data_IF_919303549259
#
_entry.id   IF_919303549259
#
_cell.length_a   1.000
_cell.length_b   1.000
_cell.length_c   1.000
_cell.angle_alpha   90.00
_cell.angle_beta   90.00
_cell.angle_gamma   90.00
#
_symmetry.space_group_name_H-M   'P 1'
#
loop_
_entity.id
_entity.type
_entity.pdbx_description
1 polymer ?
#
# COMPACT_ATOMS: atom_id res chain seq x y z
N UNK A 1 -4.12 34.33 -4.73
CA UNK A 1 -5.13 33.81 -3.93
C UNK A 1 -4.51 32.15 -2.90
N UNK A 2 -4.63 32.15 -2.12
CA UNK A 2 -4.19 31.35 -1.52
C UNK A 2 -5.16 30.03 -1.44
N UNK A 3 -4.79 29.02 -2.33
CA UNK A 3 -5.85 28.07 -2.30
C UNK A 3 -5.79 26.73 -1.40
N UNK A 4 -7.03 26.50 -0.73
CA UNK A 4 -6.96 26.05 0.50
C UNK A 4 -6.21 24.49 0.38
N UNK A 5 -5.30 24.24 1.76
CA UNK A 5 -4.50 23.19 1.17
C UNK A 5 -4.98 22.11 0.80
N UNK A 6 -6.70 21.78 1.40
CA UNK A 6 -7.19 20.20 0.33
C UNK A 6 -7.39 20.80 -0.74
N UNK A 7 -7.65 21.53 -1.44
CA UNK A 7 -7.97 21.41 -3.16
C UNK A 7 -6.46 21.36 -3.57
N UNK A 8 -5.55 21.67 -3.10
CA UNK A 8 -4.33 21.65 -3.40
C UNK A 8 -3.69 19.99 -3.94
N UNK A 9 -4.71 18.94 -3.53
CA UNK A 9 -4.44 17.57 -3.64
C UNK A 9 -5.34 16.57 -4.21
N UNK A 10 -6.40 17.07 -4.86
CA UNK A 10 -7.71 16.88 -5.56
C UNK A 10 -7.35 15.59 -6.90
N UNK A 11 -5.97 16.50 -7.65
CA UNK A 11 -5.39 15.52 -8.62
C UNK A 11 -5.43 14.00 -7.97
N UNK A 12 -4.39 14.16 -6.92
CA UNK A 12 -4.17 12.89 -6.10
C UNK A 12 -4.75 12.06 -5.53
N UNK A 13 -6.24 12.48 -5.05
CA UNK A 13 -7.55 12.29 -4.55
C UNK A 13 -8.54 11.63 -5.59
N UNK A 14 -8.54 11.69 -7.06
CA UNK A 14 -9.23 11.36 -7.83
C UNK A 14 -8.24 9.84 -8.64
N UNK A 15 -6.65 10.47 -8.60
CA UNK A 15 -5.94 8.86 -8.94
C UNK A 15 -6.04 7.88 -8.04
N UNK A 16 -6.14 8.64 -6.59
CA UNK A 16 -6.47 7.20 -5.41
C UNK A 16 -7.75 6.86 -5.84
N UNK A 17 -8.84 7.31 -6.15
CA UNK A 17 -10.15 6.91 -6.46
C UNK A 17 -9.79 5.79 -7.84
N UNK A 18 -9.08 6.11 -8.95
CA UNK A 18 -9.86 5.41 -9.77
C UNK A 18 -8.81 4.08 -9.41
N UNK A 19 -7.75 4.27 -9.06
CA UNK A 19 -6.88 3.20 -8.27
C UNK A 19 -8.10 1.81 -7.86
N UNK A 20 -8.12 2.83 -6.69
CA UNK A 20 -9.34 1.86 -5.57
C UNK A 20 -9.80 1.07 -6.77
N UNK A 21 -10.75 1.46 -7.55
CA UNK A 21 -12.13 1.34 -8.70
C UNK A 21 -11.05 0.20 -9.43
N UNK A 22 -10.10 0.36 -9.90
CA UNK A 22 -9.48 -0.54 -11.22
C UNK A 22 -9.28 -1.86 -10.10
N UNK A 23 -8.62 -1.89 -8.74
CA UNK A 23 -8.62 -2.86 -7.90
C UNK A 23 -9.48 -3.57 -7.78
N UNK A 24 -10.45 -2.91 -7.43
CA UNK A 24 -12.01 -3.68 -7.24
C UNK A 24 -12.34 -4.65 -8.58
N UNK A 25 -12.64 -3.42 -9.55
CA UNK A 25 -13.09 -4.17 -10.74
C UNK A 25 -12.18 -5.40 -11.36
N UNK A 26 -10.81 -5.76 -11.00
CA UNK A 26 -10.31 -6.59 -11.55
C UNK A 26 -10.29 -7.68 -11.04
N UNK A 27 -10.41 -7.42 -9.10
CA UNK A 27 -10.42 -8.42 -8.28
C UNK A 27 -12.13 -9.01 -8.59
N UNK A 28 -13.45 -8.28 -8.78
CA UNK A 28 -14.52 -8.54 -8.32
C UNK A 28 -14.99 -10.06 -8.69
N UNK A 29 -14.40 -10.45 -9.90
CA UNK A 29 -14.88 -11.93 -10.42
C UNK A 29 -13.80 -13.14 -9.72
N UNK A 30 -12.49 -12.77 -10.13
CA UNK A 30 -11.42 -14.12 -9.64
C UNK A 30 -11.07 -13.73 -7.95
N UNK A 31 -11.31 -12.85 -7.32
CA UNK A 31 -10.72 -12.56 -5.85
C UNK A 31 -9.59 -12.04 -5.96
N UNK A 32 -8.70 -12.21 -5.28
CA UNK A 32 -7.10 -11.90 -5.11
C UNK A 32 -6.67 -13.16 -5.56
N UNK A 33 -5.32 -13.07 -5.86
CA UNK A 33 -4.40 -14.42 -6.63
C UNK A 33 -4.26 -14.77 -4.91
N UNK A 34 -4.05 -15.68 -4.69
CA UNK A 34 -3.39 -16.53 -3.94
C UNK A 34 -1.80 -17.38 -4.21
N UNK A 35 -1.27 -16.51 -3.27
CA UNK A 35 0.22 -17.07 -3.30
C UNK A 35 0.39 -18.12 -2.08
N UNK A 36 1.82 -19.02 -1.80
CA UNK A 36 1.62 -19.43 -0.95
C UNK A 36 2.44 -18.80 0.75
N UNK A 37 2.62 -17.35 0.12
CA UNK A 37 2.61 -16.23 1.48
C UNK A 37 1.61 -16.04 1.98
N UNK A 38 0.60 -15.31 1.02
CA UNK A 38 -0.67 -14.95 1.52
C UNK A 38 -2.00 -16.10 2.03
N UNK A 39 -1.15 -17.34 2.17
CA UNK A 39 -1.66 -18.41 2.68
C UNK A 39 -1.13 -18.51 4.08
N UNK A 40 0.05 -18.42 4.10
CA UNK A 40 0.83 -18.20 5.85
C UNK A 40 0.34 -16.71 6.20
N UNK A 41 0.24 -16.16 5.87
CA UNK A 41 -0.30 -14.75 6.63
C UNK A 41 -1.84 -14.75 6.59
N UNK A 42 -2.62 -15.10 5.78
CA UNK A 42 -3.93 -15.24 6.22
C UNK A 42 -4.21 -16.20 7.05
N UNK A 43 -3.87 -17.24 7.15
CA UNK A 43 -3.93 -18.48 7.86
C UNK A 43 -3.52 -18.09 9.77
N UNK A 44 -2.16 -17.52 9.88
CA UNK A 44 -1.33 -16.60 10.83
C UNK A 44 -2.58 -15.39 11.82
N UNK A 45 -3.10 -14.83 10.56
CA UNK A 45 -4.19 -14.06 11.16
C UNK A 45 -5.42 -14.71 11.78
N UNK A 46 -5.78 -15.62 11.19
CA UNK A 46 -6.77 -16.69 11.57
C UNK A 46 -6.92 -17.02 12.80
N UNK A 47 -5.58 -17.83 12.85
CA UNK A 47 -5.27 -18.32 14.33
C UNK A 47 -4.95 -17.27 15.71
N UNK A 48 -4.65 -15.67 15.15
CA UNK A 48 -4.08 -14.81 16.27
C UNK A 48 -5.91 -14.44 16.65
N UNK A 49 -6.91 -14.57 15.71
CA UNK A 49 -8.11 -14.47 15.92
C UNK A 49 -8.63 -15.27 17.20
N UNK A 50 -8.46 -16.35 16.34
CA UNK A 50 -9.20 -17.60 17.17
C UNK A 50 -8.58 -18.46 18.17
N UNK A 51 -7.41 -17.98 18.85
CA UNK A 51 -6.77 -19.07 19.39
C UNK A 51 -5.82 -17.99 20.22
N UNK A 52 -5.44 -16.38 19.93
CA UNK A 52 -4.21 -15.81 20.53
C UNK A 52 -3.19 -16.29 20.22
N UNK A 53 -2.75 -16.96 19.02
CA UNK A 53 -1.64 -17.61 18.92
C UNK A 53 -0.95 -17.33 17.64
N UNK A 54 0.50 -17.16 17.22
CA UNK A 54 1.04 -17.28 16.29
C UNK A 54 1.38 -17.94 15.41
N UNK A 55 1.01 -19.02 14.92
CA UNK A 55 0.85 -20.43 14.45
C UNK A 55 0.42 -20.08 13.07
N UNK A 56 1.07 -21.07 12.34
CA UNK A 56 0.63 -21.05 10.63
C UNK A 56 -0.29 -22.21 10.76
N UNK A 57 -1.13 -22.53 9.75
CA UNK A 57 -1.45 -23.38 8.76
C UNK A 57 -1.20 -24.64 9.29
N UNK A 58 0.24 -24.89 9.17
CA UNK A 58 1.05 -26.12 9.58
C UNK A 58 1.00 -26.74 11.46
N UNK A 59 0.64 -25.63 11.87
CA UNK A 59 0.83 -25.62 13.16
C UNK A 59 1.92 -25.36 13.85
N UNK A 60 2.95 -24.35 12.75
CA UNK A 60 4.65 -24.42 13.05
C UNK A 60 4.46 -22.47 13.22
N UNK A 61 5.40 -22.10 14.45
CA UNK A 61 5.38 -20.65 14.67
C UNK A 61 5.48 -20.21 13.44
N UNK A 62 4.84 -19.09 12.98
CA UNK A 62 5.92 -17.79 12.42
C UNK A 62 6.60 -17.82 12.08
N UNK A 63 7.96 -18.24 11.88
CA UNK A 63 9.03 -17.37 12.00
C UNK A 63 9.90 -16.73 10.68
N UNK A 64 9.36 -17.02 9.84
CA UNK A 64 10.05 -16.61 8.12
C UNK A 64 9.62 -15.07 8.05
N UNK A 65 8.33 -14.56 8.57
CA UNK A 65 7.86 -13.32 8.29
C UNK A 65 7.45 -12.43 9.23
N UNK A 66 7.93 -11.23 9.14
CA UNK A 66 7.61 -10.60 9.89
C UNK A 66 5.99 -10.57 11.05
N UNK A 67 5.79 -10.17 11.82
CA UNK A 67 4.21 -10.38 12.44
C UNK A 67 3.63 -9.45 12.28
N UNK A 68 3.58 -7.92 11.99
CA UNK A 68 2.92 -6.92 11.58
C UNK A 68 2.04 -6.99 10.89
N UNK A 69 2.16 -7.84 9.40
CA UNK A 69 1.04 -8.00 8.55
C UNK A 69 -0.04 -8.69 8.98
N UNK A 70 0.24 -10.16 9.18
CA UNK A 70 -1.11 -11.05 10.32
C UNK A 70 -1.92 -10.45 11.12
N UNK A 71 -0.98 -9.53 12.17
CA UNK A 71 -1.41 -8.88 12.84
C UNK A 71 -2.51 -7.56 12.51
N UNK A 72 -2.10 -7.09 11.48
CA UNK A 72 -2.87 -6.38 10.38
C UNK A 72 -3.74 -7.02 10.07
N UNK A 73 -3.95 -7.58 9.54
CA UNK A 73 -4.84 -9.06 8.61
C UNK A 73 -5.95 -9.65 9.96
N UNK A 74 -5.72 -9.59 11.08
CA UNK A 74 -6.42 -10.01 12.15
C UNK A 74 -7.24 -9.38 12.90
N UNK A 75 -6.45 -7.93 12.72
CA UNK A 75 -7.41 -6.57 12.94
C UNK A 75 -8.84 -6.46 12.06
N UNK A 76 -8.39 -6.75 11.07
CA UNK A 76 -9.29 -6.55 9.91
C UNK A 76 -10.42 -7.47 9.80
N UNK A 77 -9.81 -8.78 10.73
CA UNK A 77 -10.66 -9.88 10.39
C UNK A 77 -11.47 -9.66 11.58
N UNK A 78 -11.31 -9.15 12.54
CA UNK A 78 -11.69 -8.72 13.67
C UNK A 78 -12.83 -7.46 13.55
N UNK A 79 -12.46 -6.45 12.51
CA UNK A 79 -13.65 -5.33 12.66
C UNK A 79 -15.01 -5.58 11.68
N UNK A 80 -14.23 -6.29 10.36
CA UNK A 80 -14.44 -7.17 9.60
C UNK A 80 -15.68 -8.09 9.59
N UNK A 81 -15.71 -8.96 10.41
CA UNK A 81 -16.02 -10.18 10.52
C UNK A 81 -15.63 -11.03 9.42
N UNK A 82 -15.14 -10.83 8.37
CA UNK A 82 -14.93 -11.69 6.82
C UNK A 82 -13.70 -11.86 6.87
N UNK A 83 -13.13 -13.27 6.38
CA UNK A 83 -11.61 -13.80 6.77
C UNK A 83 -10.96 -13.41 5.79
N UNK A 84 -10.08 -13.10 6.30
CA UNK A 84 -8.76 -12.27 5.30
C UNK A 84 -8.49 -12.44 3.69
N UNK A 85 -9.01 -13.79 3.62
CA UNK A 85 -8.82 -13.87 1.74
C UNK A 85 -10.22 -13.22 1.06
N UNK A 86 -11.18 -13.61 1.79
CA UNK A 86 -12.89 -12.65 1.32
C UNK A 86 -12.71 -11.43 1.23
N UNK A 87 -11.51 -10.42 2.47
CA UNK A 87 -11.27 -8.71 2.82
C UNK A 87 -10.31 -8.74 1.85
N UNK A 88 -9.66 -9.22 1.51
CA UNK A 88 -7.97 -9.50 0.98
C UNK A 88 -8.12 -8.45 -0.92
N UNK A 89 -9.15 -8.23 -1.34
CA UNK A 89 -9.80 -7.55 -2.69
C UNK A 89 -9.69 -5.86 -1.97
N UNK A 90 -10.67 -5.85 -1.19
CA UNK A 90 -10.85 -4.51 -0.31
C UNK A 90 -9.54 -3.89 0.26
N UNK A 91 -8.79 -4.78 1.19
CA UNK A 91 -7.55 -4.41 1.78
C UNK A 91 -6.61 -4.00 0.55
N UNK A 92 -6.46 -4.66 -0.17
CA UNK A 92 -5.48 -4.03 -1.20
C UNK A 92 -6.07 -2.97 -2.40
N UNK A 93 -7.24 -2.88 -2.17
CA UNK A 93 -7.60 -1.57 -3.10
C UNK A 93 -7.61 0.21 -2.57
N UNK A 94 -7.73 -0.58 -1.06
CA UNK A 94 -7.63 0.48 -0.29
C UNK A 94 -6.26 1.00 0.28
N UNK A 95 -5.24 -0.07 0.11
CA UNK A 95 -3.62 0.40 0.24
C UNK A 95 -3.40 0.72 -0.50
N UNK A 96 -3.44 0.73 -1.96
CA UNK A 96 -3.20 0.73 -3.03
C UNK A 96 -3.24 2.62 -3.07
N UNK A 97 -4.56 2.40 -2.74
CA UNK A 97 -5.45 4.17 -2.72
C UNK A 97 -4.79 4.87 -2.10
N UNK A 98 -4.34 4.52 -0.74
CA UNK A 98 -3.41 4.88 0.21
C UNK A 98 -2.51 5.58 -0.34
N UNK A 99 -1.04 4.82 -0.77
CA UNK A 99 -0.21 4.88 -1.58
C UNK A 99 -0.30 5.91 -2.68
N UNK A 100 -1.28 6.08 -3.62
CA UNK A 100 -1.16 7.32 -4.62
C UNK A 100 -1.64 8.44 -3.96
N UNK A 101 -2.41 8.06 -2.63
CA UNK A 101 -2.96 9.63 -2.16
C UNK A 101 -1.39 10.32 -0.97
N UNK A 102 -0.73 9.52 -1.07
CA UNK A 102 0.60 9.45 0.03
C UNK A 102 1.18 10.15 -0.68
N UNK A 103 1.88 9.38 -1.88
CA UNK A 103 2.98 9.87 -2.71
C UNK A 103 3.00 11.66 -2.80
N UNK A 104 1.89 12.05 -3.02
CA UNK A 104 1.74 13.72 -3.46
C UNK A 104 2.11 14.30 -2.06
N UNK A 105 1.70 14.19 -1.03
CA UNK A 105 1.56 14.57 0.13
C UNK A 105 3.43 14.84 0.69
N UNK A 106 4.52 14.19 0.17
CA UNK A 106 5.47 13.84 0.45
C UNK A 106 6.62 14.47 -1.08
N UNK A 107 5.64 15.16 -1.93
CA UNK A 107 6.90 16.01 -2.48
C UNK A 107 6.89 17.22 -1.95
N UNK A 108 8.18 16.97 -1.50
CA UNK A 108 9.24 17.79 -0.47
C UNK A 108 9.37 18.62 -1.76
N UNK A 109 9.16 20.04 -1.99
CA UNK A 109 9.62 20.94 -2.59
C UNK A 109 10.90 20.51 -2.53
N UNK A 110 11.93 20.28 -3.83
CA UNK A 110 13.19 20.42 -3.93
C UNK A 110 13.89 21.88 -4.22
N UNK A 111 14.23 22.77 -3.79
CA UNK A 111 14.29 24.26 -4.09
C UNK A 111 15.10 24.32 -5.36
N UNK A 112 14.29 24.96 -6.54
CA UNK A 112 14.68 25.40 -7.30
C UNK A 112 16.20 25.74 -8.09
N UNK A 113 16.80 25.73 -6.61
CA UNK A 113 18.19 26.46 -6.52
C UNK A 113 19.30 25.37 -6.74
N UNK A 114 19.25 24.49 -7.84
CA UNK A 114 20.03 23.81 -8.02
C UNK A 114 20.02 23.67 -9.82
N UNK A 115 19.23 24.19 -10.17
CA UNK A 115 19.18 24.08 -11.65
C UNK A 115 19.78 25.32 -12.18
N UNK A 116 20.62 26.30 -11.63
CA UNK A 116 20.92 27.37 -11.93
C UNK A 116 22.79 27.36 -11.73
N UNK A 117 23.03 26.30 -11.53
CA UNK A 117 24.23 26.02 -11.69
C UNK A 117 24.74 26.00 -13.35
N UNK A 118 25.00 26.87 -13.14
CA UNK A 118 25.72 28.00 -14.84
C UNK A 118 26.24 26.38 -15.81
N UNK A 119 26.43 26.04 -16.76
CA UNK A 119 26.96 25.62 -17.69
C UNK A 119 28.29 26.71 -18.04
N UNK A 120 28.92 26.26 -17.18
CA UNK A 120 30.31 27.04 -17.32
C UNK A 120 30.97 26.47 -18.84
N UNK A 121 30.76 27.30 -19.96
CA UNK A 121 31.29 26.71 -21.12
C UNK A 121 32.62 26.55 -21.06
N UNK A 122 33.06 26.12 -20.40
CA UNK A 122 35.24 25.68 -20.08
C UNK A 122 35.34 24.31 -21.20
N UNK A 123 34.74 23.91 -21.39
CA UNK A 123 34.77 22.91 -22.56
C UNK A 123 34.66 22.80 -23.70
N UNK A 124 34.66 23.67 -24.58
CA UNK A 124 34.45 24.42 -25.90
C UNK A 124 35.63 24.35 -26.55
N UNK A 125 36.89 23.84 -26.08
CA UNK A 125 38.29 24.21 -26.64
C UNK A 125 39.12 22.49 -27.02
N UNK A 126 38.10 21.44 -26.85
CA UNK A 126 39.22 20.26 -26.72
C UNK A 126 38.18 19.07 -28.08
N UNK A 127 37.55 19.56 -29.17
CA UNK A 127 37.50 18.62 -30.03
C UNK A 127 37.21 19.71 -31.20
#
# INVERSE_FOLDING_TARGET
MNVNRYLKNIDSLLAAFIGFYAIHLYTKYSGVGLSPDSIMYASTATNIQAHGSLMTFNKTPLVFFPVFYPFFLGIIQFLSGAGPIKAGAMINAFLFASVIFTQRLDRVQIPYAVTDLQVDNTYSNYF
#
